data_IF_987137595224
#
_entry.id   IF_987137595224
#
_cell.length_a   1.000
_cell.length_b   1.000
_cell.length_c   1.000
_cell.angle_alpha   90.00
_cell.angle_beta   90.00
_cell.angle_gamma   90.00
#
_symmetry.space_group_name_H-M   'P 1'
#
loop_
_entity.id
_entity.type
_entity.pdbx_description
1 polymer ?
#
# COMPACT_ATOMS: atom_id res chain seq x y z
N UNK A 1 25.54 -13.95 -9.81
CA UNK A 1 24.62 -13.74 -10.93
C UNK A 1 23.32 -12.99 -9.72
N UNK A 2 22.77 -11.97 -10.55
CA UNK A 2 21.97 -11.50 -10.23
C UNK A 2 20.62 -12.33 -10.24
N UNK A 3 19.13 -12.74 -9.38
CA UNK A 3 18.33 -13.93 -9.72
C UNK A 3 17.45 -13.22 -10.41
N UNK A 4 17.42 -12.26 -10.91
CA UNK A 4 16.44 -11.71 -12.12
C UNK A 4 17.42 -12.08 -13.35
N UNK A 5 18.51 -12.05 -13.62
CA UNK A 5 18.71 -12.37 -14.63
C UNK A 5 18.22 -14.20 -15.15
N UNK A 6 17.94 -15.14 -14.53
CA UNK A 6 17.79 -16.68 -14.48
C UNK A 6 16.12 -16.39 -15.00
N UNK A 7 15.31 -15.46 -14.34
CA UNK A 7 14.25 -15.42 -14.46
C UNK A 7 13.36 -15.33 -15.57
N UNK A 8 12.24 -15.95 -16.01
CA UNK A 8 11.40 -15.24 -17.42
C UNK A 8 11.12 -13.72 -17.06
N UNK A 9 10.31 -13.12 -18.67
CA UNK A 9 10.20 -12.02 -18.43
C UNK A 9 9.09 -11.89 -17.41
N UNK A 10 8.13 -12.43 -17.33
CA UNK A 10 6.60 -12.02 -16.59
C UNK A 10 7.14 -12.33 -15.17
N UNK A 11 8.01 -13.41 -14.95
CA UNK A 11 8.22 -13.30 -13.46
C UNK A 11 9.39 -12.41 -12.87
N UNK A 12 10.00 -11.90 -13.54
CA UNK A 12 10.64 -10.75 -13.27
C UNK A 12 10.17 -9.23 -12.82
N UNK A 13 9.30 -9.13 -13.82
CA UNK A 13 8.82 -7.77 -13.20
C UNK A 13 7.68 -8.44 -12.30
N UNK A 14 6.93 -9.25 -12.05
CA UNK A 14 6.49 -9.65 -10.62
C UNK A 14 7.47 -9.22 -9.54
N UNK A 15 8.20 -9.98 -9.90
CA UNK A 15 9.43 -9.98 -8.27
C UNK A 15 9.63 -8.50 -8.40
N UNK A 16 9.98 -7.82 -9.03
CA UNK A 16 10.49 -5.90 -9.10
C UNK A 16 9.14 -5.15 -8.23
N UNK A 17 8.64 -5.94 -8.86
CA UNK A 17 7.06 -5.33 -8.11
C UNK A 17 6.97 -5.26 -6.65
N UNK A 18 6.74 -6.80 -6.37
CA UNK A 18 6.95 -7.29 -5.16
C UNK A 18 8.17 -6.31 -4.33
N UNK A 19 9.24 -6.04 -4.95
CA UNK A 19 10.13 -5.48 -3.93
C UNK A 19 9.92 -3.82 -4.29
N UNK A 20 9.48 -3.39 -4.74
CA UNK A 20 8.84 -2.40 -4.86
C UNK A 20 8.34 -2.25 -3.57
N UNK A 21 7.08 -2.54 -3.56
CA UNK A 21 5.79 -2.84 -1.96
C UNK A 21 7.49 -2.72 -1.27
N UNK A 22 7.90 -3.56 -0.69
CA UNK A 22 8.57 -4.05 0.29
C UNK A 22 9.34 -3.06 0.82
N UNK A 23 9.73 -2.32 0.03
CA UNK A 23 10.90 -1.23 -0.54
C UNK A 23 10.02 0.20 0.78
N UNK A 24 8.71 0.23 0.03
CA UNK A 24 8.19 1.43 0.57
C UNK A 24 7.89 1.77 1.53
N UNK A 25 7.68 0.33 2.71
CA UNK A 25 7.06 0.63 3.69
C UNK A 25 5.41 1.16 4.13
N UNK A 26 5.01 1.49 3.11
CA UNK A 26 3.27 2.28 2.65
C UNK A 26 2.66 1.64 1.72
N UNK A 27 1.41 1.67 2.23
CA UNK A 27 0.61 1.51 0.88
C UNK A 27 1.16 2.34 -0.49
N UNK A 28 0.86 1.67 -1.50
CA UNK A 28 0.97 2.48 -2.80
C UNK A 28 -0.23 2.09 -3.97
N UNK A 29 -0.14 3.14 -4.92
CA UNK A 29 -1.17 2.67 -5.53
C UNK A 29 -0.03 2.43 -7.39
N UNK A 30 -1.22 2.47 -8.71
CA UNK A 30 -0.26 2.15 -9.47
C UNK A 30 0.64 3.08 -9.88
N UNK A 31 0.02 4.23 -10.03
CA UNK A 31 1.31 5.02 -10.62
C UNK A 31 2.42 5.00 -9.98
N UNK A 32 2.37 4.60 -8.16
CA UNK A 32 3.72 4.81 -7.83
C UNK A 32 4.69 3.40 -7.98
N UNK A 33 3.81 2.44 -7.86
CA UNK A 33 4.42 0.89 -8.32
C UNK A 33 5.24 1.19 -9.23
N UNK A 34 4.43 1.85 -10.36
CA UNK A 34 5.15 1.81 -11.91
C UNK A 34 6.95 2.86 -12.04
N UNK A 35 6.02 4.17 -11.26
CA UNK A 35 7.61 4.81 -10.58
C UNK A 35 8.97 4.44 -10.04
N UNK A 36 8.44 3.64 -8.83
CA UNK A 36 9.40 2.67 -8.38
C UNK A 36 10.17 1.64 -9.54
N UNK A 37 9.23 0.67 -9.80
CA UNK A 37 9.80 -0.38 -10.87
C UNK A 37 10.13 0.37 -11.60
N UNK A 38 9.92 1.26 -12.73
CA UNK A 38 10.98 1.94 -13.65
C UNK A 38 12.62 1.93 -13.43
N UNK A 39 12.59 1.88 -11.89
CA UNK A 39 14.36 2.45 -11.18
C UNK A 39 14.94 1.02 -11.74
N UNK A 40 14.27 0.07 -11.61
CA UNK A 40 14.94 -1.60 -11.85
C UNK A 40 14.94 -1.86 -12.93
N UNK A 41 13.44 -1.78 -13.49
CA UNK A 41 13.04 -1.93 -14.78
C UNK A 41 12.91 -0.95 -15.57
N UNK A 42 13.46 -0.06 -16.34
CA UNK A 42 13.27 1.44 -17.01
C UNK A 42 11.67 1.39 -18.42
N UNK A 43 11.79 -0.32 -18.71
CA UNK A 43 11.05 -0.73 -19.62
C UNK A 43 9.75 -1.30 -19.48
N UNK A 44 9.71 -0.80 -17.80
CA UNK A 44 8.16 -1.34 -17.51
C UNK A 44 7.14 -0.54 -17.49
N UNK A 45 5.80 -1.30 -18.49
CA UNK A 45 4.52 -0.46 -18.39
C UNK A 45 3.29 -0.08 -17.77
N UNK A 46 2.69 0.40 -17.26
CA UNK A 46 1.64 0.24 -16.85
C UNK A 46 0.76 -0.65 -16.61
N UNK A 47 0.59 -1.02 -17.92
CA UNK A 47 -0.42 -2.14 -17.82
C UNK A 47 0.51 -3.74 -17.62
N UNK A 48 1.12 -3.74 -17.50
CA UNK A 48 2.17 -4.85 -16.79
C UNK A 48 2.01 -4.22 -15.17
N UNK A 49 1.92 -3.57 -14.97
CA UNK A 49 1.95 -2.71 -13.65
C UNK A 49 0.73 -3.75 -13.05
N UNK A 50 -0.91 -3.08 -13.81
CA UNK A 50 -1.68 -3.31 -13.82
C UNK A 50 -2.12 -5.12 -13.34
N UNK A 51 -1.88 -5.83 -14.38
CA UNK A 51 -1.73 -6.93 -14.49
C UNK A 51 -1.33 -7.70 -13.33
N UNK A 52 -0.04 -7.24 -13.02
CA UNK A 52 1.29 -7.78 -11.56
C UNK A 52 0.13 -7.68 -10.23
N UNK A 53 -0.23 -6.43 -10.24
CA UNK A 53 -1.08 -6.43 -8.73
C UNK A 53 -2.42 -7.23 -8.73
N UNK A 54 -2.85 -7.28 -10.25
CA UNK A 54 -4.09 -8.28 -10.05
C UNK A 54 -3.56 -9.77 -9.90
N UNK A 55 -3.03 -10.22 -10.34
CA UNK A 55 -1.96 -11.26 -9.96
C UNK A 55 -1.98 -11.80 -8.17
N UNK A 56 -1.33 -10.52 -8.22
CA UNK A 56 -0.39 -11.12 -6.54
C UNK A 56 -1.82 -10.44 -5.58
N UNK A 57 -3.01 -9.84 -5.90
CA UNK A 57 -4.40 -9.87 -5.29
C UNK A 57 -4.61 -11.06 -5.28
N UNK A 58 -5.07 -11.85 -6.55
CA UNK A 58 -5.48 -13.08 -6.69
C UNK A 58 -4.41 -14.18 -6.12
N UNK A 59 -3.41 -13.93 -5.52
CA UNK A 59 -2.30 -14.81 -4.75
C UNK A 59 -2.88 -14.77 -3.19
N UNK A 60 -3.27 -13.20 -2.95
CA UNK A 60 -3.35 -12.91 -1.74
C UNK A 60 -1.94 -12.30 -0.89
N UNK A 61 -0.67 -12.05 -1.57
CA UNK A 61 -0.05 -11.39 -1.30
C UNK A 61 0.10 -9.92 -1.39
N UNK A 62 -0.63 -8.92 -1.90
CA UNK A 62 -1.50 -8.23 -1.70
C UNK A 62 -2.67 -7.86 -1.24
N UNK A 63 -2.79 -6.79 -0.45
CA UNK A 63 -4.45 -6.53 -0.04
C UNK A 63 -4.47 -5.02 -0.31
N UNK A 64 -6.03 -4.67 -0.51
CA UNK A 64 -5.79 -3.20 -1.03
C UNK A 64 -6.86 -2.47 -0.13
N UNK A 65 -6.62 -1.17 0.31
CA UNK A 65 -6.35 -0.32 0.85
C UNK A 65 -7.31 0.57 1.11
N UNK A 66 -8.61 0.90 1.39
CA UNK A 66 -9.75 1.72 0.63
C UNK A 66 -9.36 3.48 1.17
N UNK A 67 -9.34 3.90 0.21
CA UNK A 67 -9.44 5.79 0.24
C UNK A 67 -10.81 5.80 0.04
N UNK A 68 -11.53 6.67 0.41
CA UNK A 68 -12.82 6.91 0.12
C UNK A 68 -12.94 8.14 -0.93
N UNK A 69 -13.07 8.02 -2.08
CA UNK A 69 -13.03 9.11 -2.93
C UNK A 69 -11.85 8.76 -3.95
N UNK A 70 -10.95 7.88 -3.78
CA UNK A 70 -9.92 7.84 -4.25
C UNK A 70 -9.41 6.73 -5.39
N UNK A 71 -8.39 6.38 -6.04
CA UNK A 71 -8.06 5.01 -6.32
C UNK A 71 -7.40 3.83 -5.77
N UNK A 72 -7.74 3.24 -6.00
CA UNK A 72 -6.93 2.04 -4.97
C UNK A 72 -5.94 2.13 -4.37
N UNK A 73 -5.48 2.10 -3.35
CA UNK A 73 -4.13 1.37 -2.89
C UNK A 73 -3.49 0.19 -2.45
N UNK A 74 -2.60 -0.38 -2.33
CA UNK A 74 -2.04 -1.69 -1.87
C UNK A 74 -1.19 -1.40 -1.12
N UNK A 75 -0.95 -2.71 -0.18
CA UNK A 75 0.17 -2.85 0.74
C UNK A 75 0.20 -4.68 0.35
N UNK A 76 1.33 -5.28 1.07
CA UNK A 76 1.73 -6.72 1.30
C UNK A 76 0.65 -7.32 2.37
N UNK A 77 -0.24 -8.45 2.41
CA UNK A 77 -0.59 -9.07 3.08
C UNK A 77 -0.10 -9.60 4.32
N UNK A 78 -0.34 -9.92 5.30
CA UNK A 78 0.22 -10.65 6.49
C UNK A 78 0.12 -9.75 7.73
N UNK A 79 0.12 -8.49 7.52
CA UNK A 79 0.29 -7.24 8.87
C UNK A 79 -0.70 -7.49 9.94
N UNK A 80 -0.01 -7.14 10.98
CA UNK A 80 -0.58 -7.24 12.01
C UNK A 80 -1.58 -6.28 12.13
N UNK A 81 -2.51 -5.99 13.20
CA UNK A 81 -3.23 -4.74 12.72
C UNK A 81 -3.05 -3.53 12.84
N UNK A 82 -3.18 -2.72 11.83
CA UNK A 82 -2.82 -1.31 11.65
C UNK A 82 -3.51 -0.61 10.93
N UNK A 83 -3.41 0.97 11.31
CA UNK A 83 -4.09 2.08 10.51
C UNK A 83 -3.49 2.71 9.71
N UNK A 84 -4.08 3.67 8.98
CA UNK A 84 -3.70 4.68 7.75
C UNK A 84 -3.87 5.71 8.33
N UNK A 85 -3.01 6.55 7.37
CA UNK A 85 -3.09 8.34 7.01
C UNK A 85 -2.75 8.51 6.23
N UNK A 86 -3.76 9.80 5.22
CA UNK A 86 -3.61 10.10 4.01
C UNK A 86 -3.16 11.49 4.20
N UNK A 87 -1.86 11.82 3.82
CA UNK A 87 -1.80 13.10 3.81
C UNK A 87 -1.92 14.09 2.41
N UNK A 88 -3.32 15.14 2.59
CA UNK A 88 -3.95 16.09 1.56
C UNK A 88 -3.33 16.54 0.41
N UNK A 89 -1.61 16.90 0.99
CA UNK A 89 -1.23 17.50 -0.14
C UNK A 89 -0.15 16.65 -0.76
N UNK A 90 0.36 15.77 -0.81
CA UNK A 90 1.02 14.68 -1.87
C UNK A 90 0.32 13.49 -1.96
N UNK A 91 -0.92 13.20 -1.10
CA UNK A 91 -1.89 12.09 -1.47
C UNK A 91 -1.01 10.87 -1.23
N UNK A 92 0.05 10.73 -0.46
CA UNK A 92 0.58 9.55 0.11
C UNK A 92 -0.01 8.81 1.12
N UNK A 93 -0.14 7.66 1.22
CA UNK A 93 -0.91 6.90 2.51
C UNK A 93 0.06 6.55 2.86
N UNK A 94 0.32 6.48 4.22
CA UNK A 94 1.11 5.94 5.56
C UNK A 94 0.59 4.95 6.45
N UNK A 95 1.42 4.20 7.14
CA UNK A 95 0.82 3.37 8.11
C UNK A 95 0.98 3.79 9.26
N UNK A 96 -0.10 3.45 10.07
CA UNK A 96 0.02 3.61 11.16
C UNK A 96 0.25 2.20 12.24
N UNK A 97 1.25 2.47 12.97
CA UNK A 97 1.46 0.91 13.44
C UNK A 97 0.94 0.55 14.70
N UNK A 98 0.45 1.57 15.48
CA UNK A 98 -0.62 1.46 16.61
C UNK A 98 -2.07 2.02 16.54
N UNK A 99 -2.08 1.09 17.36
CA UNK A 99 -4.13 1.28 17.58
C UNK A 99 -3.85 1.65 19.23
N UNK A 100 -3.82 2.69 19.72
CA UNK A 100 -3.86 2.87 20.93
C UNK A 100 -5.36 3.17 21.18
N UNK A 101 -6.11 3.64 20.57
CA UNK A 101 -7.63 3.57 20.92
C UNK A 101 -8.55 2.62 21.26
N UNK A 102 -9.05 2.74 22.63
CA UNK A 102 -10.26 1.66 23.09
C UNK A 102 -11.66 1.89 22.14
N UNK A 103 -11.48 1.34 21.72
CA UNK A 103 -12.70 1.99 20.62
C UNK A 103 -14.09 1.27 21.28
N UNK A 104 -13.82 -0.09 22.11
CA UNK A 104 -15.07 -0.79 22.86
C UNK A 104 -16.06 0.62 24.08
N UNK A 105 -15.04 1.46 24.49
CA UNK A 105 -15.92 2.67 25.02
C UNK A 105 -16.58 3.74 24.59
N UNK A 106 -16.56 3.22 23.23
CA UNK A 106 -17.33 4.35 22.33
C UNK A 106 -18.51 3.41 21.67
N UNK A 107 -18.73 2.43 22.04
CA UNK A 107 -20.32 1.88 21.63
C UNK A 107 -21.23 1.65 22.78
N UNK A 108 -22.37 2.44 21.99
CA UNK A 108 -23.29 2.00 23.56
C UNK A 108 -23.52 1.09 24.35
N UNK A 109 -23.79 1.24 25.51
CA UNK A 109 -24.39 -0.26 26.13
C UNK A 109 -25.17 -0.99 25.61
N UNK A 110 -24.67 -2.48 25.90
CA UNK A 110 -25.53 -3.42 25.20
C UNK A 110 -25.11 -3.59 23.77
N UNK A 111 -24.40 -2.92 23.11
CA UNK A 111 -23.63 -3.21 21.82
C UNK A 111 -22.51 -4.26 21.52
N UNK A 112 -21.90 -4.81 20.84
CA UNK A 112 -21.33 -5.49 20.41
C UNK A 112 -20.76 -4.95 19.10
N UNK A 113 -19.06 -5.07 19.43
CA UNK A 113 -18.22 -4.10 18.29
C UNK A 113 -17.34 -5.40 17.69
N UNK A 114 -17.41 -5.71 16.22
CA UNK A 114 -16.65 -6.65 16.05
C UNK A 114 -15.31 -5.87 14.96
N UNK A 115 -15.55 -4.95 14.53
CA UNK A 115 -14.03 -4.55 13.46
C UNK A 115 -13.87 -3.14 14.12
N UNK A 116 -13.42 -2.31 13.27
CA UNK A 116 -13.18 -1.12 13.48
C UNK A 116 -11.86 -0.41 12.39
N UNK A 117 -12.09 0.28 11.57
CA UNK A 117 -11.29 0.96 10.90
C UNK A 117 -10.97 2.59 10.72
N UNK A 118 -9.47 2.72 10.89
CA UNK A 118 -9.13 4.14 10.99
C UNK A 118 -8.60 4.84 10.37
N UNK A 119 -9.21 5.64 9.34
CA UNK A 119 -8.19 6.55 8.45
C UNK A 119 -8.08 8.41 8.74
N UNK A 120 -6.82 8.15 8.99
CA UNK A 120 -6.47 10.18 9.27
C UNK A 120 -6.06 10.93 8.34
N UNK A 121 -6.71 11.71 8.27
CA UNK A 121 -6.28 12.70 7.35
C UNK A 121 -5.16 13.71 7.48
N UNK A 122 -4.52 14.61 6.92
CA UNK A 122 -3.60 15.78 7.24
C UNK A 122 -2.51 16.12 6.46
N UNK A 123 -1.47 16.50 6.79
CA UNK A 123 0.05 16.90 6.41
C UNK A 123 0.89 16.09 6.68
N UNK A 124 1.67 14.72 6.10
CA UNK A 124 2.85 14.24 6.37
C UNK A 124 3.73 15.07 6.74
N UNK A 125 4.69 14.82 7.44
CA UNK A 125 6.46 15.35 7.65
C UNK A 125 7.06 16.39 6.89
N UNK A 126 6.82 15.92 5.27
CA UNK A 126 7.58 15.81 4.29
C UNK A 126 6.77 16.86 4.03
N UNK A 127 5.50 17.33 3.30
CA UNK A 127 5.26 18.26 3.49
C UNK A 127 4.81 19.91 3.96
N UNK A 128 4.72 19.00 5.27
CA UNK A 128 4.69 20.06 6.64
C UNK A 128 6.01 21.10 6.43
N UNK A 129 6.96 20.45 5.92
CA UNK A 129 8.28 21.03 6.02
C UNK A 129 8.86 21.78 4.70
N UNK A 130 7.69 21.82 3.48
CA UNK A 130 7.91 22.49 2.42
C UNK A 130 6.89 24.35 3.01
N UNK A 131 6.51 24.40 4.15
CA UNK A 131 5.60 25.61 4.10
C UNK A 131 7.00 26.53 4.29
#
# INVERSE_FOLDING_TARGET
MSILVDMDRSTRQRHTIQLVFKAAERPLNVQEVLEGGQQILPALGIATVYRAVKTLMEEQWLVSVQIPGDIPYYEPAGKSHHHHFRCRTCNKVYELQDCMIDFKKLVPAGFSLDTHDVLLYGTCRFCTRKK
#
